data_IF_545409377905
#
_entry.id   IF_545409377905
#
_cell.length_a   1.000
_cell.length_b   1.000
_cell.length_c   1.000
_cell.angle_alpha   90.00
_cell.angle_beta   90.00
_cell.angle_gamma   90.00
#
_symmetry.space_group_name_H-M   'P 1'
#
loop_
_entity.id
_entity.type
_entity.pdbx_description
1 polymer ?
#
# COMPACT_ATOMS: atom_id res chain seq x y z
N UNK A 1 -11.98 -6.30 12.85
CA UNK A 1 -11.96 -5.96 11.68
C UNK A 1 -10.37 -5.31 11.30
N UNK A 2 -9.38 -5.76 10.41
CA UNK A 2 -8.31 -5.10 10.30
C UNK A 2 -8.31 -4.41 8.88
N UNK A 3 -8.91 -3.47 8.88
CA UNK A 3 -9.36 -2.91 7.50
C UNK A 3 -7.79 -2.43 7.17
N UNK A 4 -6.93 -1.51 7.88
CA UNK A 4 -5.38 -1.51 7.52
C UNK A 4 -4.48 -2.21 6.96
N UNK A 5 -5.14 -3.68 6.96
CA UNK A 5 -4.14 -4.63 6.55
C UNK A 5 -4.63 -4.85 5.61
N UNK A 6 -6.47 -4.65 4.88
CA UNK A 6 -6.53 -4.72 3.84
C UNK A 6 -6.43 -4.33 2.70
N UNK A 7 -6.20 -2.82 3.30
CA UNK A 7 -5.77 -1.33 2.74
C UNK A 7 -4.44 -1.55 2.91
N UNK A 8 -3.17 -2.32 3.00
CA UNK A 8 -1.94 -2.28 2.59
C UNK A 8 -1.75 -3.54 1.47
N UNK A 9 -2.57 -4.12 1.34
CA UNK A 9 -2.69 -6.05 0.77
C UNK A 9 -2.67 -5.31 -0.70
N UNK A 10 -3.92 -4.50 -0.54
CA UNK A 10 -4.82 -3.83 -1.74
C UNK A 10 -3.48 -3.28 -2.32
N UNK A 11 -3.30 -2.14 -1.53
CA UNK A 11 -1.98 -1.23 -2.10
C UNK A 11 -0.79 -2.15 -2.84
N UNK A 12 -0.31 -3.09 -1.97
CA UNK A 12 0.94 -3.58 -2.08
C UNK A 12 0.94 -4.50 -3.71
N UNK A 13 -0.48 -5.24 -3.97
CA UNK A 13 -0.91 -5.79 -5.15
C UNK A 13 -0.97 -5.07 -6.22
N UNK A 14 -1.63 -3.60 -6.29
CA UNK A 14 -1.66 -2.26 -6.96
C UNK A 14 -0.08 -1.64 -7.33
N UNK A 15 1.09 -1.82 -6.79
CA UNK A 15 2.17 -1.38 -6.66
C UNK A 15 2.97 -1.60 -7.02
N UNK A 16 3.68 -1.35 -8.03
CA UNK A 16 5.19 -1.90 -8.62
C UNK A 16 6.25 -1.87 -7.72
N UNK A 17 6.38 -0.79 -6.96
CA UNK A 17 7.63 -0.59 -5.84
C UNK A 17 7.29 -0.06 -4.34
N UNK A 18 8.33 -0.18 -3.85
CA UNK A 18 7.84 0.94 -3.07
C UNK A 18 7.75 2.40 -2.91
N UNK A 19 8.64 2.96 -3.98
CA UNK A 19 8.63 4.74 -4.20
C UNK A 19 7.06 4.44 -4.98
N UNK A 20 6.58 3.51 -6.18
CA UNK A 20 4.95 3.47 -6.34
C UNK A 20 4.18 3.24 -5.60
N UNK A 21 4.34 2.70 -4.05
CA UNK A 21 3.44 2.48 -3.30
C UNK A 21 3.50 3.72 -2.42
N UNK A 22 4.74 4.57 -1.64
CA UNK A 22 4.45 5.25 -0.95
C UNK A 22 4.00 6.87 -1.55
N UNK A 23 4.48 7.16 -2.72
CA UNK A 23 4.33 8.65 -3.34
C UNK A 23 2.87 8.29 -4.86
N UNK A 24 2.31 7.90 -4.76
CA UNK A 24 0.95 7.38 -5.56
C UNK A 24 0.08 7.59 -4.16
N UNK A 25 -1.25 7.68 -4.73
CA UNK A 25 -2.61 7.53 -4.26
C UNK A 25 -3.18 6.15 -4.25
N UNK A 26 -2.83 5.33 -4.08
CA UNK A 26 -2.58 4.15 -4.73
C UNK A 26 -3.18 3.70 -2.89
N UNK A 27 -2.81 4.05 -1.73
CA UNK A 27 -3.40 3.81 -0.62
C UNK A 27 -4.46 4.24 -0.33
N UNK A 28 -4.61 5.76 -0.66
CA UNK A 28 -5.82 6.20 -0.52
C UNK A 28 -7.02 5.73 -1.20
N UNK A 29 -6.95 5.49 -2.54
CA UNK A 29 -7.47 4.41 -3.50
C UNK A 29 -7.94 2.94 -2.65
N UNK A 30 -7.71 2.20 -2.76
CA UNK A 30 -7.69 1.13 -1.79
C UNK A 30 -8.42 1.17 -0.59
N UNK A 31 -8.13 2.31 0.24
CA UNK A 31 -9.06 2.93 1.49
C UNK A 31 -10.38 3.06 1.01
N UNK A 32 -10.65 3.72 0.39
CA UNK A 32 -12.05 4.18 -0.39
C UNK A 32 -12.93 2.74 -0.91
N UNK A 33 -11.82 1.87 -1.49
CA UNK A 33 -12.44 0.72 -1.99
C UNK A 33 -12.92 -0.14 -0.75
N UNK A 34 -12.03 -0.48 -0.11
CA UNK A 34 -12.28 -1.12 1.34
C UNK A 34 -13.55 -0.52 1.72
N UNK A 35 -13.79 0.63 2.13
CA UNK A 35 -14.69 1.23 2.75
C UNK A 35 -15.68 1.13 2.19
N UNK A 36 -16.10 1.44 0.68
CA UNK A 36 -16.97 1.36 0.03
C UNK A 36 -17.80 0.23 0.35
N UNK A 37 -16.69 -0.75 0.41
CA UNK A 37 -17.43 -2.41 0.17
C UNK A 37 -17.99 -2.72 1.92
N UNK A 38 -17.32 -2.20 2.67
CA UNK A 38 -18.02 -2.05 3.84
C UNK A 38 -19.74 -1.69 4.17
N UNK A 39 -19.72 -0.11 3.37
CA UNK A 39 -20.87 0.57 3.25
C UNK A 39 -21.97 -0.25 2.56
N UNK A 40 -21.49 -0.91 1.43
CA UNK A 40 -22.19 -1.71 0.67
C UNK A 40 -22.43 -3.09 1.42
N UNK A 41 -21.88 -3.61 2.01
CA UNK A 41 -22.40 -4.91 2.74
C UNK A 41 -22.81 -4.44 4.12
N UNK A 42 -23.48 -3.68 4.50
CA UNK A 42 -23.93 -3.49 5.64
C UNK A 42 -25.54 -3.06 5.27
N UNK A 43 -26.44 -4.51 5.42
CA UNK A 43 -27.73 -4.37 5.40
C UNK A 43 -28.77 -3.06 6.38
N UNK A 44 -27.92 -2.86 7.48
CA UNK A 44 -28.66 -2.49 8.71
C UNK A 44 -28.65 -0.32 8.48
N UNK A 45 -27.44 -0.18 7.46
CA UNK A 45 -27.88 1.20 7.69
C UNK A 45 -29.17 1.81 6.89
N UNK A 46 -29.28 2.42 8.06
CA UNK A 46 -30.46 3.91 6.82
C UNK A 46 -29.74 4.34 6.20
N UNK A 47 -30.51 4.54 4.96
CA UNK A 47 -30.32 5.67 4.21
C UNK A 47 -29.70 7.00 4.67
N UNK A 48 -29.88 7.48 5.64
CA UNK A 48 -28.98 8.86 5.34
C UNK A 48 -27.56 8.53 6.51
N UNK A 49 -27.86 7.40 7.41
CA UNK A 49 -26.12 7.10 7.98
C UNK A 49 -25.59 6.09 6.68
N UNK A 50 -26.15 5.38 5.93
CA UNK A 50 -24.91 5.56 4.23
C UNK A 50 -24.96 6.83 3.66
N UNK A 51 -25.79 7.54 3.64
CA UNK A 51 -25.03 8.93 2.93
C UNK A 51 -23.75 9.78 3.70
N UNK A 52 -24.05 10.00 5.01
CA UNK A 52 -23.27 9.99 5.62
C UNK A 52 -21.54 9.54 5.97
N UNK A 53 -21.60 8.44 6.12
CA UNK A 53 -20.76 7.50 5.72
C UNK A 53 -20.25 7.35 4.20
N UNK A 54 -20.88 7.59 2.97
CA UNK A 54 -20.11 8.14 2.04
C UNK A 54 -19.69 9.45 1.75
N UNK A 55 -19.99 10.28 2.18
CA UNK A 55 -19.85 11.53 2.35
C UNK A 55 -18.61 12.00 2.96
N UNK A 56 -18.13 11.29 4.52
CA UNK A 56 -16.88 10.89 4.92
C UNK A 56 -15.80 10.08 4.77
N UNK A 57 -16.25 9.08 4.19
CA UNK A 57 -15.06 8.19 3.67
C UNK A 57 -14.01 9.03 2.85
N UNK A 58 -14.18 9.69 2.49
CA UNK A 58 -12.57 9.99 1.32
C UNK A 58 -11.70 10.88 2.67
N UNK A 59 -12.52 12.09 3.19
CA UNK A 59 -11.47 12.72 4.13
C UNK A 59 -11.02 11.59 5.11
N UNK A 60 -11.89 10.88 5.51
CA UNK A 60 -11.04 9.52 6.47
C UNK A 60 -9.91 9.04 6.12
N UNK A 61 -10.34 8.79 4.75
CA UNK A 61 -9.56 7.96 3.96
C UNK A 61 -8.01 8.32 3.21
N UNK A 62 -8.22 9.82 3.20
CA UNK A 62 -7.18 10.64 3.09
C UNK A 62 -6.07 10.55 4.27
N UNK A 63 -6.56 10.58 5.69
CA UNK A 63 -5.75 10.72 7.31
C UNK A 63 -5.29 9.43 7.22
N UNK A 64 -5.74 8.27 6.98
CA UNK A 64 -5.60 6.89 7.19
C UNK A 64 -4.50 6.33 6.01
N UNK A 65 -4.74 6.84 4.73
CA UNK A 65 -3.35 6.74 3.77
C UNK A 65 -2.14 7.35 4.02
N UNK A 66 -2.23 8.68 4.50
CA UNK A 66 -0.88 9.24 5.13
C UNK A 66 -0.53 8.56 6.23
N UNK A 67 -1.13 8.06 7.00
CA UNK A 67 -0.79 7.30 8.04
C UNK A 67 -0.39 6.30 7.69
N UNK A 68 -0.66 5.18 6.95
CA UNK A 68 -0.18 3.81 6.85
C UNK A 68 1.18 4.22 5.95
N UNK A 69 0.80 5.48 5.02
CA UNK A 69 2.39 5.62 3.70
C UNK A 69 3.49 6.03 4.94
N UNK A 70 3.33 6.61 6.21
CA UNK A 70 4.12 6.77 6.66
C UNK A 70 4.95 6.01 8.35
N UNK A 71 3.82 5.16 8.32
CA UNK A 71 4.05 3.74 9.28
C UNK A 71 5.10 2.73 8.31
N UNK A 72 4.68 2.76 6.91
CA UNK A 72 5.54 1.61 6.15
C UNK A 72 6.60 2.42 6.06
N UNK A 73 7.19 3.53 5.86
CA UNK A 73 8.26 4.19 5.10
C UNK A 73 8.94 3.89 6.42
N UNK A 74 8.53 4.08 7.61
CA UNK A 74 9.63 4.57 8.62
C UNK A 74 9.87 3.37 9.65
N UNK A 75 9.27 2.16 9.74
CA UNK A 75 9.26 0.75 10.66
C UNK A 75 9.01 -0.05 9.47
N UNK A 76 8.71 -0.08 8.17
CA UNK A 76 8.59 -1.51 7.34
C UNK A 76 8.84 -1.33 5.83
N UNK A 77 10.12 -0.28 5.53
CA UNK A 77 10.48 -0.09 4.38
C UNK A 77 11.25 -1.29 3.73
N UNK A 78 11.90 -2.03 4.30
CA UNK A 78 13.16 -3.20 3.90
C UNK A 78 12.03 -4.08 4.03
N UNK A 79 11.29 -4.61 4.88
CA UNK A 79 10.38 -5.79 4.04
C UNK A 79 9.16 -5.51 3.11
N UNK A 80 8.95 -4.01 2.80
CA UNK A 80 8.29 -4.10 1.60
C UNK A 80 8.90 -3.73 0.45
N UNK A 81 9.79 -3.44 0.54
CA UNK A 81 11.33 -3.43 -0.56
C UNK A 81 11.22 -5.04 -0.75
N UNK A 82 11.82 -5.49 -0.12
CA UNK A 82 11.87 -7.38 0.07
C UNK A 82 10.76 -7.86 -0.33
N UNK A 83 9.75 -7.79 0.11
CA UNK A 83 7.62 -8.13 -1.01
C UNK A 83 8.37 -7.70 -2.55
N UNK A 84 8.71 -6.67 -2.67
CA UNK A 84 8.61 -6.12 -4.16
C UNK A 84 9.88 -7.14 -5.06
N UNK A 85 10.84 -7.03 -4.23
CA UNK A 85 11.75 -7.86 -5.33
C UNK A 85 11.74 -9.17 -5.15
N UNK A 86 10.85 -9.78 -4.01
CA UNK A 86 10.57 -11.57 -4.22
C UNK A 86 9.38 -11.45 -5.64
N UNK A 87 8.59 -10.39 -5.38
CA UNK A 87 7.28 -10.68 -6.26
C UNK A 87 8.02 -10.38 -7.85
N UNK A 88 8.96 -9.87 -8.02
CA UNK A 88 9.28 -9.13 -9.64
C UNK A 88 10.47 -10.90 -9.67
N UNK A 89 10.47 -10.84 -8.71
CA UNK A 89 11.81 -12.17 -9.17
C UNK A 89 11.25 -13.96 -9.19
N UNK A 90 10.10 -13.64 -8.67
CA UNK A 90 8.94 -15.28 -8.59
C UNK A 90 7.93 -14.89 -10.15
N UNK A 91 7.70 -13.91 -10.07
CA UNK A 91 6.80 -13.71 -11.52
C UNK A 91 7.62 -13.64 -13.06
N UNK A 92 8.92 -13.66 -13.19
CA UNK A 92 9.45 -14.26 -14.42
C UNK A 92 10.59 -13.14 -14.99
N UNK A 93 10.94 -12.72 -14.21
CA UNK A 93 12.32 -11.97 -15.00
C UNK A 93 13.63 -12.11 -14.32
N UNK A 94 14.38 -12.91 -14.14
CA UNK A 94 15.35 -13.42 -14.24
C UNK A 94 16.10 -12.14 -15.63
N UNK A 95 15.84 -10.97 -15.42
CA UNK A 95 17.05 -10.06 -16.23
C UNK A 95 17.26 -8.68 -15.40
N UNK A 96 18.83 -9.18 -14.82
CA UNK A 96 19.60 -8.12 -14.51
C UNK A 96 19.17 -7.56 -13.22
N UNK A 97 20.15 -7.90 -11.88
CA UNK A 97 21.03 -6.44 -11.56
C UNK A 97 21.65 -5.85 -12.43
N UNK A 98 21.08 -4.60 -13.36
CA UNK A 98 21.92 -3.92 -13.75
C UNK A 98 21.71 -2.06 -12.95
N UNK A 99 22.68 -2.44 -11.64
CA UNK A 99 23.28 -0.97 -11.02
C UNK A 99 22.23 -0.87 -9.62
N UNK A 100 22.70 -2.18 -8.71
CA UNK A 100 22.81 -0.97 -7.62
C UNK A 100 23.70 -1.99 -6.29
N UNK A 101 24.91 -2.23 -7.05
CA UNK A 101 26.36 -2.02 -6.41
C UNK A 101 26.96 -0.79 -6.76
N UNK A 102 26.43 0.03 -5.89
CA UNK A 102 27.14 0.82 -5.32
C UNK A 102 28.68 0.29 -4.23
N UNK A 103 29.81 0.01 -4.29
CA UNK A 103 30.83 0.48 -3.68
C UNK A 103 31.01 -0.80 -2.31
N UNK A 104 30.86 -2.08 -2.98
CA UNK A 104 31.61 -3.35 -2.04
C UNK A 104 32.89 -3.25 -1.78
N UNK A 105 33.77 -2.52 -1.41
CA UNK A 105 35.16 -3.41 -1.30
C UNK A 105 36.41 -3.28 -1.97
N UNK A 106 36.83 -2.51 -2.32
CA UNK A 106 38.33 -2.12 -3.08
C UNK A 106 39.15 -2.47 -1.59
N UNK A 107 39.85 -3.87 -2.03
CA UNK A 107 41.48 -4.36 -1.68
C UNK A 107 41.76 -4.11 -0.49
N UNK A 108 41.44 -5.23 0.54
CA UNK A 108 42.36 -5.90 1.56
C UNK A 108 43.86 -6.35 0.62
N UNK A 109 44.86 -5.82 0.54
CA UNK A 109 46.22 -5.64 0.30
C UNK A 109 47.51 -5.60 1.75
#
# INVERSE_FOLDING_TARGET
>A
MRLPIKVIECALRDSASFDNLIHTEKVHKCCNQQVQALIDADDGFTSEVRAVAEKKKDSWCKIQASSIKYCISTHYQPRVEQHFRTRYFLNGIGRKQDSYEENIIDNMT
#
